data_IF_837589465196
#
_entry.id   IF_837589465196
#
_cell.length_a   1.000
_cell.length_b   1.000
_cell.length_c   1.000
_cell.angle_alpha   90.00
_cell.angle_beta   90.00
_cell.angle_gamma   90.00
#
_symmetry.space_group_name_H-M   'P 1'
#
loop_
_entity.id
_entity.type
_entity.pdbx_description
1 polymer ?
#
# COMPACT_ATOMS: atom_id res chain seq x y z
N UNK A 1 43.34 -83.43 8.90
CA UNK A 1 42.34 -83.69 10.29
C UNK A 1 43.05 -81.84 11.35
N UNK A 2 43.81 -81.41 11.18
CA UNK A 2 44.04 -79.96 11.65
C UNK A 2 43.97 -79.18 10.43
N UNK A 3 44.07 -79.09 9.81
CA UNK A 3 43.52 -78.15 8.37
C UNK A 3 41.95 -77.85 8.34
N UNK A 4 41.22 -79.26 8.59
CA UNK A 4 40.13 -78.80 8.47
C UNK A 4 39.14 -78.20 9.84
N UNK A 5 40.14 -78.44 10.88
CA UNK A 5 39.78 -77.88 11.79
C UNK A 5 40.03 -76.16 12.26
N UNK A 6 41.32 -75.78 11.75
CA UNK A 6 41.10 -74.56 11.24
C UNK A 6 40.42 -73.89 10.31
N UNK A 7 39.71 -74.31 9.28
CA UNK A 7 38.99 -73.81 8.34
C UNK A 7 37.74 -73.76 9.29
N UNK A 8 37.02 -75.22 9.72
CA UNK A 8 36.31 -74.42 10.67
C UNK A 8 36.27 -73.55 11.73
N UNK A 9 37.25 -72.93 12.39
CA UNK A 9 37.68 -72.10 13.53
C UNK A 9 37.48 -71.10 12.85
N UNK A 10 38.12 -70.61 11.20
CA UNK A 10 37.59 -69.46 10.48
C UNK A 10 36.18 -69.23 10.14
N UNK A 11 35.66 -70.41 9.95
CA UNK A 11 34.38 -70.28 9.66
C UNK A 11 33.34 -69.77 10.55
N UNK A 12 33.36 -70.37 12.21
CA UNK A 12 32.77 -69.98 13.04
C UNK A 12 33.11 -68.62 13.37
N UNK A 13 34.38 -68.01 13.36
CA UNK A 13 34.54 -66.63 13.61
C UNK A 13 34.03 -65.48 12.87
N UNK A 14 33.88 -66.19 11.74
CA UNK A 14 33.27 -65.39 10.52
C UNK A 14 31.63 -65.14 10.84
N UNK A 15 30.72 -66.06 11.32
CA UNK A 15 29.64 -66.31 11.73
C UNK A 15 29.80 -65.12 13.16
N UNK A 16 30.55 -65.69 13.93
CA UNK A 16 30.13 -64.90 15.14
C UNK A 16 30.46 -63.57 15.18
N UNK A 17 31.55 -62.94 14.32
CA UNK A 17 32.24 -61.33 13.52
C UNK A 17 30.69 -60.99 13.08
N UNK A 18 30.26 -61.61 12.36
CA UNK A 18 28.48 -61.21 11.72
C UNK A 18 27.57 -61.30 12.42
N UNK A 19 27.13 -62.27 13.72
CA UNK A 19 26.06 -62.02 14.34
C UNK A 19 26.19 -60.90 15.19
N UNK A 20 27.46 -60.28 15.45
CA UNK A 20 27.77 -59.55 16.85
C UNK A 20 27.68 -58.03 15.86
N UNK A 21 27.81 -57.85 14.72
CA UNK A 21 27.65 -57.04 13.71
C UNK A 21 26.24 -56.74 13.86
N UNK A 22 25.16 -57.42 13.41
CA UNK A 22 23.95 -57.32 13.30
C UNK A 22 23.44 -56.93 14.57
N UNK A 23 23.80 -58.00 15.52
CA UNK A 23 23.36 -57.42 17.41
C UNK A 23 23.59 -56.04 17.84
N UNK A 24 24.90 -55.69 16.67
CA UNK A 24 24.92 -53.99 17.36
C UNK A 24 23.98 -52.99 15.82
N UNK A 25 24.03 -53.57 15.42
CA UNK A 25 22.62 -53.42 13.64
C UNK A 25 21.20 -52.96 14.51
N UNK A 26 20.73 -54.05 15.13
CA UNK A 26 19.46 -54.61 16.16
C UNK A 26 19.26 -53.24 17.12
N UNK A 27 20.13 -53.38 17.82
CA UNK A 27 20.08 -52.46 19.38
C UNK A 27 20.39 -50.94 18.61
N UNK A 28 21.06 -50.88 17.57
CA UNK A 28 21.21 -49.04 17.06
C UNK A 28 19.63 -48.84 16.52
N UNK A 29 18.80 -49.81 15.73
CA UNK A 29 17.86 -49.44 15.27
C UNK A 29 16.73 -49.16 15.79
N UNK A 30 16.54 -49.97 17.14
CA UNK A 30 15.73 -49.85 18.57
C UNK A 30 16.04 -48.53 19.13
N UNK A 31 17.39 -48.01 19.08
CA UNK A 31 17.42 -46.68 19.54
C UNK A 31 16.98 -45.54 19.21
N UNK A 32 16.90 -45.96 17.27
CA UNK A 32 15.86 -44.89 16.17
C UNK A 32 14.75 -44.88 16.58
N UNK A 33 14.32 -45.95 16.42
CA UNK A 33 12.56 -46.17 16.51
C UNK A 33 11.83 -45.21 18.09
N UNK A 34 12.28 -45.75 18.77
CA UNK A 34 12.06 -45.11 20.22
C UNK A 34 12.78 -43.40 20.14
N UNK A 35 13.20 -43.27 19.30
CA UNK A 35 13.51 -41.61 18.63
C UNK A 35 12.51 -41.32 18.14
N UNK A 36 12.10 -41.48 17.43
CA UNK A 36 11.22 -41.64 15.67
C UNK A 36 9.94 -41.59 17.07
N UNK A 37 9.71 -42.66 17.90
CA UNK A 37 8.35 -42.62 18.69
C UNK A 37 8.07 -41.54 19.46
N UNK A 38 8.91 -41.25 19.97
CA UNK A 38 9.15 -40.15 20.89
C UNK A 38 8.66 -38.44 20.28
N UNK A 39 9.14 -38.53 19.24
CA UNK A 39 9.05 -37.73 18.72
C UNK A 39 7.39 -37.25 17.41
N UNK A 40 6.82 -38.24 17.19
CA UNK A 40 5.63 -38.50 16.48
C UNK A 40 4.55 -38.30 18.08
N UNK A 41 5.26 -38.89 19.30
CA UNK A 41 3.72 -38.32 20.27
C UNK A 41 4.44 -36.92 20.44
N UNK A 42 5.18 -36.30 20.50
CA UNK A 42 5.49 -34.80 20.97
C UNK A 42 4.69 -33.91 19.54
N UNK A 43 4.95 -34.38 18.64
CA UNK A 43 4.34 -33.44 17.79
C UNK A 43 2.79 -33.81 17.47
N UNK A 44 2.29 -34.75 18.00
CA UNK A 44 0.83 -35.32 18.18
C UNK A 44 0.11 -34.43 19.86
N UNK A 45 0.92 -34.25 20.80
CA UNK A 45 0.49 -33.25 21.73
C UNK A 45 0.72 -31.87 21.30
N UNK A 46 1.48 -31.20 20.56
CA UNK A 46 1.50 -30.04 20.22
C UNK A 46 0.68 -29.85 18.80
N UNK A 47 0.37 -30.99 17.86
CA UNK A 47 -0.71 -30.50 17.13
C UNK A 47 -2.43 -30.49 17.93
N UNK A 48 -2.49 -31.04 19.17
CA UNK A 48 -3.47 -31.17 20.00
C UNK A 48 -3.54 -29.77 20.50
N UNK A 49 -2.83 -29.10 21.40
CA UNK A 49 -2.58 -28.24 22.17
C UNK A 49 -2.94 -27.24 21.12
N UNK A 50 -2.55 -26.88 19.99
CA UNK A 50 -2.43 -25.51 18.84
C UNK A 50 -3.68 -25.93 18.27
N UNK A 51 -4.51 -26.87 17.85
CA UNK A 51 -5.52 -27.37 17.96
C UNK A 51 -7.03 -26.72 19.04
N UNK A 52 -6.97 -26.93 20.15
CA UNK A 52 -7.48 -26.52 21.17
C UNK A 52 -7.16 -24.69 21.61
N UNK A 53 -5.60 -24.22 21.40
CA UNK A 53 -5.60 -22.74 21.39
C UNK A 53 -6.75 -22.13 20.31
N UNK A 54 -6.42 -23.06 18.95
CA UNK A 54 -6.79 -22.13 17.94
C UNK A 54 -9.11 -22.34 17.78
N UNK A 55 -8.92 -23.29 18.29
CA UNK A 55 -10.22 -23.34 19.20
C UNK A 55 -11.32 -22.46 19.57
N UNK A 56 -10.16 -21.64 21.02
CA UNK A 56 -10.57 -21.21 21.82
C UNK A 56 -10.41 -19.52 21.18
N UNK A 57 -9.44 -19.48 20.21
CA UNK A 57 -9.33 -17.85 19.60
C UNK A 57 -10.70 -17.52 18.52
N UNK A 58 -10.89 -18.41 17.68
CA UNK A 58 -12.21 -18.71 16.57
C UNK A 58 -13.62 -18.36 18.17
N UNK A 59 -13.38 -19.15 18.93
CA UNK A 59 -14.66 -18.16 20.03
C UNK A 59 -14.74 -17.31 20.57
N UNK A 60 -13.80 -16.65 20.65
CA UNK A 60 -13.41 -15.45 21.28
C UNK A 60 -13.94 -14.56 20.40
N UNK A 61 -13.14 -14.58 19.04
CA UNK A 61 -13.33 -13.78 17.75
C UNK A 61 -15.30 -13.84 17.37
N UNK A 62 -15.02 -14.57 17.08
CA UNK A 62 -16.83 -15.14 16.96
C UNK A 62 -17.66 -14.18 18.06
N UNK A 63 -17.57 -13.84 18.99
CA UNK A 63 -18.01 -12.95 20.27
C UNK A 63 -17.75 -11.64 20.45
N UNK A 64 -16.17 -11.30 19.85
CA UNK A 64 -16.15 -9.73 19.60
C UNK A 64 -17.17 -9.71 18.09
N UNK A 65 -17.02 -10.38 17.03
CA UNK A 65 -17.74 -10.05 16.13
C UNK A 65 -19.27 -10.08 16.14
N UNK A 66 -19.85 -10.12 17.00
CA UNK A 66 -21.24 -10.69 17.68
C UNK A 66 -21.54 -8.98 18.57
N UNK A 67 -20.53 -8.67 19.13
CA UNK A 67 -20.91 -7.36 20.05
C UNK A 67 -20.22 -6.17 18.84
N UNK A 68 -19.94 -6.77 18.08
CA UNK A 68 -18.94 -5.24 17.21
C UNK A 68 -20.12 -5.20 16.02
N UNK A 69 -21.14 -6.02 15.94
CA UNK A 69 -22.23 -6.15 15.01
C UNK A 69 -23.40 -5.66 15.59
N UNK A 70 -23.59 -6.01 17.01
CA UNK A 70 -24.47 -5.13 17.91
C UNK A 70 -24.15 -3.55 18.27
N UNK A 71 -23.21 -3.31 18.19
CA UNK A 71 -22.75 -1.76 18.24
C UNK A 71 -22.86 -1.57 16.87
N UNK A 72 -22.51 -1.98 15.54
CA UNK A 72 -23.23 -1.51 14.46
C UNK A 72 -24.32 -1.01 14.41
N UNK A 73 -25.56 -1.43 14.80
CA UNK A 73 -26.69 -1.71 14.74
C UNK A 73 -27.13 -0.40 15.25
N UNK A 74 -26.69 -0.22 16.65
CA UNK A 74 -27.03 1.03 17.34
C UNK A 74 -26.46 2.13 17.07
N UNK A 75 -25.22 2.30 16.22
CA UNK A 75 -25.04 3.05 15.27
C UNK A 75 -25.69 3.70 14.27
N UNK A 76 -26.69 2.73 13.56
CA UNK A 76 -27.35 2.98 12.56
C UNK A 76 -28.61 3.52 13.18
N UNK A 77 -29.02 3.16 14.32
CA UNK A 77 -30.76 3.64 14.83
C UNK A 77 -29.99 5.11 15.06
N UNK A 78 -28.80 5.31 15.60
CA UNK A 78 -28.44 6.61 16.12
C UNK A 78 -28.17 7.78 14.55
N UNK A 79 -27.49 7.51 13.71
CA UNK A 79 -27.74 7.75 12.69
C UNK A 79 -28.70 7.96 11.68
N UNK A 80 -30.03 7.55 11.76
CA UNK A 80 -30.83 7.43 11.45
C UNK A 80 -32.26 8.52 12.04
N UNK A 81 -31.88 8.16 13.65
CA UNK A 81 -32.40 9.89 14.19
C UNK A 81 -32.02 10.63 14.14
N UNK A 82 -30.48 11.28 14.17
CA UNK A 82 -29.43 12.69 13.31
C UNK A 82 -30.08 13.09 12.08
N UNK A 83 -30.17 12.01 11.26
CA UNK A 83 -30.90 12.64 9.73
C UNK A 83 -32.17 12.86 9.93
N UNK A 84 -33.34 12.37 10.69
CA UNK A 84 -34.84 12.91 11.41
C UNK A 84 -34.53 14.21 11.80
N UNK A 85 -33.84 14.35 12.71
CA UNK A 85 -33.84 15.51 13.15
C UNK A 85 -33.15 16.89 12.65
N UNK A 86 -31.96 16.49 11.30
CA UNK A 86 -31.33 17.41 10.48
C UNK A 86 -32.40 18.14 9.55
N UNK A 87 -33.05 17.04 9.07
CA UNK A 87 -34.34 17.13 8.47
C UNK A 87 -35.59 18.17 8.59
N UNK A 88 -35.91 17.86 9.97
CA UNK A 88 -36.82 19.07 10.84
C UNK A 88 -36.09 20.45 10.89
N UNK A 89 -34.50 20.56 11.59
CA UNK A 89 -34.24 21.29 11.43
C UNK A 89 -34.44 22.17 9.92
N UNK A 90 -33.90 21.95 8.97
CA UNK A 90 -33.66 22.58 7.87
C UNK A 90 -35.22 22.76 7.14
N UNK A 91 -35.88 21.88 7.32
CA UNK A 91 -37.40 22.69 7.34
C UNK A 91 -37.69 23.49 7.76
N UNK A 92 -37.46 23.92 8.99
CA UNK A 92 -37.90 24.94 10.02
C UNK A 92 -36.81 26.03 9.43
N UNK A 93 -35.43 25.43 9.17
CA UNK A 93 -34.95 27.37 8.52
C UNK A 93 -35.37 27.55 6.69
N UNK A 94 -35.88 26.70 7.09
CA UNK A 94 -36.79 27.37 5.22
C UNK A 94 -38.36 27.77 5.35
N UNK A 95 -38.72 27.27 6.42
CA UNK A 95 -40.12 28.16 6.98
C UNK A 95 -39.32 29.78 7.73
N UNK A 96 -38.11 30.10 8.29
CA UNK A 96 -38.05 30.95 8.50
C UNK A 96 -37.22 31.90 7.26
N UNK A 97 -36.76 31.32 6.52
CA UNK A 97 -36.10 32.31 4.96
C UNK A 97 -37.21 32.48 4.09
N UNK A 98 -38.41 32.04 4.50
CA UNK A 98 -39.66 32.20 3.38
C UNK A 98 -40.15 33.79 4.64
N UNK A 99 -40.37 33.32 5.56
CA UNK A 99 -41.17 34.50 6.35
C UNK A 99 -39.60 35.79 6.33
N UNK A 100 -38.56 35.66 6.40
CA UNK A 100 -37.72 36.39 6.44
C UNK A 100 -37.87 37.34 5.02
N UNK A 101 -37.82 36.39 4.13
CA UNK A 101 -38.22 37.15 2.49
C UNK A 101 -39.36 38.11 2.46
N UNK A 102 -40.48 37.48 3.25
CA UNK A 102 -42.16 38.35 3.39
C UNK A 102 -41.48 39.57 3.74
N UNK A 103 -40.96 39.45 4.94
CA UNK A 103 -41.06 40.88 6.06
C UNK A 103 -39.42 41.76 5.05
N UNK A 104 -38.48 40.76 4.23
CA UNK A 104 -37.89 42.06 3.81
C UNK A 104 -38.94 42.67 2.33
N UNK A 105 -39.42 41.97 2.06
CA UNK A 105 -40.13 42.33 0.19
C UNK A 105 -41.35 43.85 0.95
N UNK A 106 -41.99 43.17 2.48
CA UNK A 106 -42.40 44.29 3.03
C UNK A 106 -41.58 45.50 3.12
N UNK A 107 -40.91 45.62 3.59
CA UNK A 107 -40.01 47.00 3.92
C UNK A 107 -39.33 47.55 2.61
N UNK A 108 -39.01 46.74 1.36
CA UNK A 108 -38.90 47.20 0.49
C UNK A 108 -39.67 47.80 -0.02
N UNK A 109 -40.95 47.53 -0.31
CA UNK A 109 -42.09 48.03 -0.89
C UNK A 109 -42.60 49.45 0.22
N UNK A 110 -42.22 49.36 1.34
CA UNK A 110 -42.37 50.54 2.66
C UNK A 110 -41.13 52.06 2.10
N UNK A 111 -39.92 51.08 2.06
CA UNK A 111 -38.82 52.22 1.15
C UNK A 111 -39.06 52.97 0.23
N UNK A 112 -39.84 52.01 -1.21
CA UNK A 112 -40.49 52.67 -2.26
C UNK A 112 -41.61 53.66 -2.34
N UNK A 113 -42.36 53.33 -1.25
CA UNK A 113 -43.54 54.25 -0.89
C UNK A 113 -43.08 55.53 -0.48
N UNK A 114 -42.15 55.40 0.86
CA UNK A 114 -41.81 56.65 1.38
C UNK A 114 -40.53 57.38 0.15
N UNK A 115 -39.46 56.76 -0.35
CA UNK A 115 -39.04 57.38 -1.61
C UNK A 115 -39.86 57.74 -2.96
N UNK A 116 -41.07 57.07 -3.33
CA UNK A 116 -41.88 58.42 -4.03
C UNK A 116 -42.64 59.05 -3.31
N UNK A 117 -42.90 59.30 -1.61
CA UNK A 117 -43.86 60.34 -1.54
C UNK A 117 -42.44 61.54 -1.34
N UNK A 118 -40.84 61.28 -1.64
CA UNK A 118 -40.18 62.30 -0.50
C UNK A 118 -39.98 63.21 -2.36
N UNK A 119 -40.15 61.89 -3.15
CA UNK A 119 -39.59 62.49 -4.75
C UNK A 119 -41.21 63.58 -5.17
N UNK A 120 -42.14 62.96 -5.22
CA UNK A 120 -43.70 63.28 -5.38
C UNK A 120 -43.68 65.02 -4.28
N UNK A 121 -43.04 64.98 -3.57
CA UNK A 121 -43.18 66.37 -2.21
C UNK A 121 -42.15 67.33 -2.93
N UNK A 122 -40.86 66.64 -3.05
CA UNK A 122 -40.01 67.71 -3.82
C UNK A 122 -40.32 68.24 -5.28
N UNK A 123 -41.05 67.61 -5.90
CA UNK A 123 -41.78 67.82 -6.88
C UNK A 123 -42.96 69.23 -7.47
N UNK A 124 -43.70 68.86 -6.49
CA UNK A 124 -44.16 69.79 -6.10
C UNK A 124 -44.20 71.43 -5.61
N UNK A 125 -43.12 71.11 -4.37
CA UNK A 125 -42.45 72.31 -3.94
C UNK A 125 -41.40 72.62 -5.40
N UNK A 126 -41.49 72.82 -6.64
CA UNK A 126 -40.62 73.15 -8.01
C UNK A 126 -41.44 72.75 -8.80
N UNK A 127 -42.04 74.21 -9.64
CA UNK A 127 -41.84 74.02 -11.01
C UNK A 127 -41.96 75.82 -11.21
N UNK A 128 -41.86 76.20 -12.45
CA UNK A 128 -39.96 76.09 -12.85
C UNK A 128 -39.34 77.37 -13.23
N UNK A 129 -38.02 77.31 -13.84
CA UNK A 129 -37.71 78.15 -14.44
C UNK A 129 -36.24 77.57 -15.00
N UNK A 130 -36.11 77.63 -16.13
CA UNK A 130 -35.38 77.20 -17.15
C UNK A 130 -33.89 78.33 -17.00
N UNK A 131 -32.85 77.64 -16.87
CA UNK A 131 -31.81 77.97 -17.61
C UNK A 131 -30.63 76.74 -17.36
N UNK A 132 -30.13 76.77 -19.14
CA UNK A 132 -29.14 75.74 -19.45
C UNK A 132 -27.78 77.11 -19.93
N UNK A 133 -26.62 77.08 -19.67
CA UNK A 133 -25.64 75.92 -19.68
C UNK A 133 -24.44 75.73 -19.11
N UNK A 134 -23.80 74.52 -19.40
CA UNK A 134 -22.60 73.98 -19.38
C UNK A 134 -20.98 74.94 -19.02
N UNK A 135 -20.20 74.24 -18.98
CA UNK A 135 -19.22 73.28 -18.12
C UNK A 135 -18.12 73.53 -16.97
N UNK A 136 -17.45 72.37 -16.41
CA UNK A 136 -16.61 72.39 -15.98
C UNK A 136 -16.00 71.25 -14.77
N UNK A 137 -15.14 70.48 -15.14
CA UNK A 137 -14.67 69.37 -13.97
C UNK A 137 -13.38 70.20 -13.78
N UNK A 138 -12.46 69.52 -13.22
CA UNK A 138 -12.74 68.70 -11.66
C UNK A 138 -11.88 69.31 -10.36
N UNK A 139 -12.48 68.20 -9.58
CA UNK A 139 -11.29 67.97 -8.46
C UNK A 139 -11.75 67.31 -7.07
N UNK A 140 -11.12 66.09 -6.56
CA UNK A 140 -11.20 65.18 -5.88
C UNK A 140 -10.29 66.30 -4.06
N UNK A 141 -10.97 66.10 -2.78
CA UNK A 141 -10.76 64.42 -2.52
C UNK A 141 -12.03 64.03 -1.23
N UNK A 142 -12.51 62.72 -1.21
CA UNK A 142 -12.42 61.79 -0.03
C UNK A 142 -13.25 62.42 1.49
N UNK A 143 -14.16 62.22 1.58
CA UNK A 143 -15.11 60.18 2.18
C UNK A 143 -16.07 60.19 2.73
N UNK A 144 -16.97 59.43 2.73
CA UNK A 144 -16.73 58.19 3.59
C UNK A 144 -18.03 57.23 3.16
N UNK A 145 -17.69 56.00 2.61
CA UNK A 145 -18.66 54.68 2.77
C UNK A 145 -19.83 54.59 2.77
N UNK A 146 -20.37 54.67 1.08
CA UNK A 146 -21.55 53.28 0.92
C UNK A 146 -20.32 51.95 0.66
N UNK A 147 -21.02 50.61 1.34
CA UNK A 147 -20.96 49.37 1.04
C UNK A 147 -21.52 48.22 2.21
N UNK A 148 -22.74 47.77 2.09
CA UNK A 148 -22.77 46.44 2.66
C UNK A 148 -21.91 45.52 2.15
N UNK A 149 -21.07 44.64 3.03
CA UNK A 149 -21.08 43.27 3.21
C UNK A 149 -21.81 42.25 2.44
N UNK A 150 -21.42 42.26 0.85
CA UNK A 150 -21.86 40.49 0.41
C UNK A 150 -19.94 39.78 0.70
N UNK A 151 -19.78 39.23 1.76
CA UNK A 151 -19.52 38.98 2.16
C UNK A 151 -19.17 37.38 3.40
N UNK A 152 -20.57 36.70 2.99
CA UNK A 152 -20.97 35.65 3.82
C UNK A 152 -21.53 34.54 3.12
N UNK A 153 -21.94 34.65 1.90
CA UNK A 153 -22.76 33.58 1.04
C UNK A 153 -21.77 33.23 0.25
N UNK A 154 -20.32 33.49 -0.62
CA UNK A 154 -19.61 33.04 -1.41
C UNK A 154 -18.46 32.13 -0.29
N UNK A 155 -18.26 32.65 0.76
CA UNK A 155 -17.05 31.86 1.99
C UNK A 155 -17.92 30.70 2.33
N UNK A 156 -19.02 30.34 2.61
CA UNK A 156 -20.06 29.13 3.08
C UNK A 156 -19.91 28.14 1.73
N UNK A 157 -20.34 28.74 0.62
CA UNK A 157 -20.57 27.74 -0.41
C UNK A 157 -18.82 27.28 -1.40
N UNK A 158 -18.18 28.04 -0.70
CA UNK A 158 -16.24 27.49 -0.83
C UNK A 158 -15.75 26.20 0.11
N UNK A 159 -17.04 27.06 0.89
CA UNK A 159 -16.07 26.07 2.34
C UNK A 159 -16.70 24.70 2.34
N UNK A 160 -18.47 24.59 2.16
CA UNK A 160 -18.77 23.42 1.55
C UNK A 160 -18.34 22.39 0.47
N UNK A 161 -17.80 23.44 -0.49
CA UNK A 161 -17.62 22.90 -1.31
C UNK A 161 -15.95 22.58 -1.16
N UNK A 162 -14.92 23.02 -0.64
CA UNK A 162 -13.93 22.48 -0.22
C UNK A 162 -13.94 21.36 0.74
N UNK A 163 -14.98 21.25 1.96
CA UNK A 163 -15.34 20.18 2.33
C UNK A 163 -15.61 19.04 1.76
N UNK A 164 -17.05 19.34 0.69
CA UNK A 164 -17.01 18.07 -0.28
C UNK A 164 -16.11 17.53 -1.00
N UNK A 165 -14.87 18.11 -1.41
CA UNK A 165 -14.06 18.17 -2.19
C UNK A 165 -13.20 17.04 -1.25
N UNK A 166 -12.90 17.72 0.17
CA UNK A 166 -11.97 17.06 1.32
C UNK A 166 -12.59 15.91 1.87
N UNK A 167 -14.27 15.46 1.81
CA UNK A 167 -14.88 14.31 1.82
C UNK A 167 -14.46 13.57 1.08
N UNK A 168 -14.08 13.84 -0.67
CA UNK A 168 -14.52 13.16 -1.53
C UNK A 168 -12.82 12.93 -1.90
N UNK A 169 -12.30 13.45 -1.10
CA UNK A 169 -10.60 13.71 -1.51
C UNK A 169 -10.19 12.76 -0.09
N UNK A 170 -10.87 12.51 0.63
CA UNK A 170 -10.49 10.99 1.44
C UNK A 170 -10.19 10.15 1.06
N UNK A 171 -9.13 9.92 0.83
CA UNK A 171 -8.82 8.60 -0.22
C UNK A 171 -9.79 7.49 -0.06
N UNK A 172 -10.86 6.91 -0.63
CA UNK A 172 -11.91 6.04 -0.95
C UNK A 172 -11.29 4.68 -0.71
N UNK A 173 -10.24 4.51 0.21
CA UNK A 173 -9.28 3.24 0.71
C UNK A 173 -10.43 2.12 0.53
N UNK A 174 -10.75 1.47 -0.99
CA UNK A 174 -11.48 0.07 -0.82
C UNK A 174 -11.71 -0.55 0.35
N UNK A 175 -12.92 -0.60 0.44
CA UNK A 175 -13.28 -1.34 2.12
C UNK A 175 -12.62 -2.73 2.32
N UNK A 176 -12.26 -3.30 0.80
CA UNK A 176 -11.44 -4.60 1.15
C UNK A 176 -9.97 -4.06 2.09
N UNK A 177 -8.90 -3.37 1.88
CA UNK A 177 -8.36 -3.27 2.51
C UNK A 177 -8.29 -2.65 3.49
N UNK A 178 -9.53 -2.50 4.37
CA UNK A 178 -9.59 -2.78 5.72
C UNK A 178 -10.08 -3.59 6.59
N UNK A 179 -10.09 -4.93 6.04
CA UNK A 179 -10.14 -6.47 6.82
C UNK A 179 -8.90 -6.18 7.97
N UNK A 180 -9.67 -6.99 9.24
CA UNK A 180 -8.72 -7.50 10.47
C UNK A 180 -7.64 -8.38 9.88
N UNK A 181 -8.08 -9.46 8.99
CA UNK A 181 -7.11 -10.59 8.56
C UNK A 181 -5.89 -10.14 7.49
N UNK A 182 -5.46 -10.58 7.78
CA UNK A 182 -3.97 -10.42 6.81
C UNK A 182 -4.45 -10.97 5.43
N UNK A 183 -4.44 -12.34 5.13
CA UNK A 183 -5.10 -13.27 4.55
C UNK A 183 -5.84 -12.38 3.37
N UNK A 184 -6.51 -12.24 4.13
CA UNK A 184 -7.96 -11.13 3.29
C UNK A 184 -7.30 -10.19 2.83
N UNK A 185 -6.66 -9.24 3.07
CA UNK A 185 -6.55 -8.01 2.69
C UNK A 185 -5.18 -7.90 1.60
N UNK A 186 -4.14 -9.39 1.98
CA UNK A 186 -3.55 -9.71 1.10
C UNK A 186 -3.85 -10.32 -0.81
N UNK A 187 -4.71 -11.09 -0.34
CA UNK A 187 -5.27 -11.78 -1.66
C UNK A 187 -6.39 -10.52 -2.40
N UNK A 188 -7.41 -9.98 -1.51
CA UNK A 188 -7.73 -8.31 -1.85
C UNK A 188 -6.96 -7.97 -2.97
N UNK A 189 -5.41 -7.30 -2.37
CA UNK A 189 -4.36 -6.78 -2.88
C UNK A 189 -4.23 -7.28 -4.25
N UNK A 190 -3.81 -8.41 -4.58
CA UNK A 190 -3.54 -9.45 -5.89
C UNK A 190 -4.44 -9.91 -6.89
N UNK A 191 -5.69 -9.36 -6.02
CA UNK A 191 -7.13 -9.95 -7.34
C UNK A 191 -7.00 -8.28 -7.83
N UNK A 192 -7.05 -7.32 -6.76
CA UNK A 192 -6.98 -5.70 -7.45
C UNK A 192 -6.06 -5.71 -8.68
N UNK A 193 -5.15 -5.73 -8.20
CA UNK A 193 -3.73 -5.56 -9.21
C UNK A 193 -3.95 -6.57 -10.52
N UNK A 194 -4.48 -7.49 -10.55
CA UNK A 194 -4.81 -8.74 -11.61
C UNK A 194 -5.91 -8.13 -12.11
N UNK A 195 -6.91 -7.54 -11.95
CA UNK A 195 -8.02 -7.28 -12.12
C UNK A 195 -8.42 -5.51 -12.91
N UNK A 196 -7.60 -4.93 -12.24
CA UNK A 196 -8.83 -3.26 -12.38
C UNK A 196 -7.12 -3.05 -12.73
N UNK A 197 -7.16 -1.38 -13.88
CA UNK A 197 -6.05 -0.81 -14.72
C UNK A 197 -5.97 0.87 -13.99
N UNK A 198 -6.99 1.24 -12.66
CA UNK A 198 -7.22 2.28 -11.86
C UNK A 198 -6.09 2.27 -11.74
N UNK A 199 -5.17 3.30 -11.62
CA UNK A 199 -3.87 3.62 -10.96
C UNK A 199 -3.67 3.90 -9.91
N UNK A 200 -4.61 4.81 -9.36
CA UNK A 200 -4.95 4.99 -7.57
C UNK A 200 -5.28 4.30 -6.91
N UNK A 201 -6.13 3.07 -7.72
CA UNK A 201 -6.92 2.07 -6.71
C UNK A 201 -5.54 1.15 -6.95
N UNK A 202 -4.93 0.93 -8.14
CA UNK A 202 -3.71 0.42 -7.86
C UNK A 202 -2.38 0.58 -6.72
N UNK A 203 -2.05 1.64 -7.06
CA UNK A 203 -1.23 2.50 -5.98
C UNK A 203 -1.61 1.63 -4.46
N UNK A 204 -2.92 2.31 -4.03
CA UNK A 204 -3.20 1.54 -2.95
C UNK A 204 -3.25 -0.17 -2.57
N UNK A 205 -3.75 -0.73 -3.28
CA UNK A 205 -3.86 -2.23 -3.51
C UNK A 205 -2.04 -2.49 -3.17
N UNK A 206 -1.36 -2.05 -3.93
CA UNK A 206 0.45 -1.99 -3.81
C UNK A 206 0.99 -1.46 -2.46
N UNK A 207 0.15 -0.70 -1.68
CA UNK A 207 0.80 0.32 -0.10
C UNK A 207 0.56 -0.96 0.67
N UNK A 208 -1.08 -1.59 0.33
CA UNK A 208 -1.47 -2.76 1.14
C UNK A 208 -0.45 -4.17 1.08
N UNK A 209 -0.12 -4.36 -0.09
CA UNK A 209 0.82 -5.32 -0.10
C UNK A 209 1.83 -5.03 0.57
N UNK A 210 2.52 -3.69 0.31
CA UNK A 210 3.98 -3.41 0.69
C UNK A 210 3.78 -3.85 2.62
N UNK A 211 2.70 -3.03 3.41
CA UNK A 211 2.37 -3.02 4.34
C UNK A 211 2.38 -4.39 5.03
N UNK A 212 1.89 -5.49 4.25
CA UNK A 212 1.42 -6.80 4.44
C UNK A 212 3.10 -8.01 4.71
N UNK A 213 4.05 -7.44 3.78
CA UNK A 213 5.52 -8.13 3.27
C UNK A 213 6.08 -7.89 4.41
N UNK A 214 6.27 -6.64 5.60
CA UNK A 214 7.11 -6.21 6.48
C UNK A 214 6.45 -7.04 7.98
N UNK A 215 5.61 -8.56 7.98
CA UNK A 215 5.88 -9.67 8.48
C UNK A 215 6.18 -11.16 7.68
N UNK A 216 7.03 -11.93 8.62
CA UNK A 216 7.14 -13.21 8.42
C UNK A 216 5.99 -13.71 7.87
N UNK A 217 4.58 -13.53 8.31
CA UNK A 217 3.31 -14.25 7.27
C UNK A 217 3.10 -13.58 5.86
N UNK A 218 3.14 -12.13 5.87
CA UNK A 218 3.07 -11.82 5.24
C UNK A 218 3.91 -12.18 3.91
N UNK A 219 5.22 -12.18 4.26
CA UNK A 219 6.05 -13.20 3.08
C UNK A 219 6.08 -14.23 2.90
N UNK A 220 5.16 -15.12 3.68
CA UNK A 220 4.97 -16.59 3.11
C UNK A 220 3.91 -16.56 2.42
N UNK A 221 2.74 -15.53 2.55
CA UNK A 221 1.76 -15.75 1.29
C UNK A 221 2.05 -14.75 0.37
N UNK A 222 3.19 -13.74 0.27
CA UNK A 222 3.91 -13.62 -0.97
C UNK A 222 4.51 -15.00 -1.84
N UNK A 223 5.11 -15.58 -0.84
CA UNK A 223 5.66 -16.87 -1.56
C UNK A 223 4.76 -17.98 -2.01
N UNK A 224 3.69 -18.21 -1.40
CA UNK A 224 2.57 -19.25 -1.28
C UNK A 224 1.40 -19.10 -2.66
N UNK A 225 1.45 -17.61 -3.03
CA UNK A 225 0.27 -17.11 -3.47
C UNK A 225 1.18 -16.21 -4.53
N UNK A 226 2.33 -16.88 -5.23
CA UNK A 226 3.25 -16.29 -6.15
C UNK A 226 2.94 -14.80 -6.51
N UNK A 227 3.50 -13.99 -5.66
CA UNK A 227 2.92 -12.81 -5.80
C UNK A 227 3.93 -12.02 -6.33
N UNK A 228 5.17 -12.99 -6.81
CA UNK A 228 6.52 -11.72 -7.76
C UNK A 228 6.02 -11.81 -8.67
N UNK A 229 5.25 -12.35 -10.00
CA UNK A 229 4.91 -11.85 -11.54
C UNK A 229 3.99 -10.93 -11.36
N UNK A 230 3.12 -10.61 -10.36
CA UNK A 230 2.15 -9.87 -9.94
C UNK A 230 2.92 -8.03 -9.55
N UNK A 231 3.39 -8.17 -8.84
CA UNK A 231 4.73 -7.24 -8.65
C UNK A 231 5.62 -6.65 -10.11
N UNK A 232 6.18 -7.53 -10.59
CA UNK A 232 6.82 -7.47 -11.65
C UNK A 232 6.13 -6.87 -13.10
N UNK A 233 4.85 -7.13 -13.59
CA UNK A 233 3.76 -6.62 -14.08
C UNK A 233 3.82 -5.17 -13.43
N UNK A 234 3.38 -4.31 -12.20
CA UNK A 234 3.21 -3.33 -12.39
C UNK A 234 4.62 -2.46 -11.97
N UNK A 235 5.87 -2.82 -12.50
CA UNK A 235 6.66 -2.84 -12.58
C UNK A 235 7.10 -2.35 -14.10
N UNK A 236 6.75 -2.82 -14.61
CA UNK A 236 6.73 -2.67 -16.41
C UNK A 236 5.56 -1.83 -16.54
N UNK A 237 4.99 -0.99 -16.13
CA UNK A 237 3.52 0.10 -16.80
C UNK A 237 4.56 1.33 -16.45
N UNK A 238 5.57 1.61 -15.72
CA UNK A 238 6.59 2.66 -15.84
C UNK A 238 5.71 3.77 -15.27
N UNK A 239 4.90 3.65 -14.53
CA UNK A 239 4.11 4.67 -13.92
C UNK A 239 4.55 5.16 -12.97
N UNK A 240 5.11 6.25 -12.30
CA UNK A 240 5.64 6.69 -11.35
C UNK A 240 5.02 6.21 -9.87
N UNK A 241 3.75 6.34 -10.04
CA UNK A 241 2.98 6.13 -8.91
C UNK A 241 2.82 5.02 -8.06
N UNK A 242 2.96 3.87 -9.18
CA UNK A 242 3.26 2.46 -8.98
C UNK A 242 4.66 1.92 -9.03
N UNK A 243 5.93 2.34 -9.07
CA UNK A 243 7.06 1.85 -9.24
C UNK A 243 7.46 1.96 -8.38
N UNK A 244 7.75 3.17 -7.18
CA UNK A 244 8.25 3.11 -5.99
C UNK A 244 7.76 2.22 -4.66
N UNK A 245 6.50 2.08 -5.14
CA UNK A 245 5.91 1.14 -3.70
C UNK A 245 5.72 -0.11 -4.56
N UNK A 246 6.05 -0.76 -5.72
CA UNK A 246 6.46 -2.29 -6.09
C UNK A 246 7.83 -2.75 -5.62
N UNK A 247 8.61 -1.76 -6.01
CA UNK A 247 10.01 -1.86 -5.62
C UNK A 247 10.61 -1.87 -4.19
N UNK A 248 9.29 -0.88 -3.53
CA UNK A 248 9.53 -1.07 -1.87
C UNK A 248 8.56 -2.69 -1.31
N UNK A 249 7.95 -3.36 -1.78
CA UNK A 249 7.64 -4.48 -1.67
C UNK A 249 8.81 -5.70 -2.22
N UNK A 250 9.71 -5.61 -2.96
CA UNK A 250 10.93 -6.19 -3.00
C UNK A 250 11.82 -6.29 -2.62
N UNK A 251 11.69 -5.07 -2.45
CA UNK A 251 13.23 -4.55 -1.19
C UNK A 251 12.73 -5.20 0.49
N UNK A 252 11.33 -5.18 0.91
CA UNK A 252 10.76 -5.49 2.09
C UNK A 252 11.30 -7.50 2.00
N UNK A 253 10.59 -7.77 0.98
CA UNK A 253 11.17 -9.50 0.52
C UNK A 253 12.70 -9.79 0.70
N UNK A 254 13.84 -8.92 0.11
CA UNK A 254 14.97 -9.14 -0.25
C UNK A 254 15.37 -8.49 1.74
N UNK A 255 14.95 -8.08 2.56
CA UNK A 255 15.45 -8.17 3.48
C UNK A 255 16.05 -9.83 4.66
N UNK A 256 16.96 -9.43 5.53
CA UNK A 256 17.07 -10.49 5.90
C UNK A 256 16.22 -11.66 6.60
N UNK A 257 15.69 -12.66 6.43
CA UNK A 257 13.86 -13.09 6.96
C UNK A 257 14.69 -14.86 6.50
N UNK A 258 13.61 -15.49 7.25
CA UNK A 258 13.24 -16.73 6.91
C UNK A 258 12.91 -17.15 5.21
N UNK A 259 12.50 -16.76 4.73
CA UNK A 259 12.11 -16.34 3.38
C UNK A 259 12.91 -15.42 2.37
N UNK A 260 13.70 -15.00 3.13
CA UNK A 260 15.01 -14.53 1.51
C UNK A 260 15.36 -15.81 0.82
N UNK A 261 15.98 -16.74 1.24
CA UNK A 261 16.40 -17.78 0.40
C UNK A 261 15.64 -18.08 -0.50
N UNK A 262 14.35 -18.25 -0.73
CA UNK A 262 12.65 -18.86 -1.31
C UNK A 262 12.83 -17.64 -2.31
N UNK A 263 12.87 -16.46 -1.92
CA UNK A 263 12.36 -14.87 -2.52
C UNK A 263 13.63 -15.00 -3.47
N UNK A 264 14.67 -14.92 -3.21
CA UNK A 264 15.76 -15.15 -3.90
C UNK A 264 15.83 -16.03 -5.28
N UNK A 265 15.47 -17.40 -4.97
CA UNK A 265 15.13 -18.27 -5.79
C UNK A 265 14.09 -17.45 -6.83
N UNK A 266 13.03 -17.52 -6.36
CA UNK A 266 11.89 -16.73 -7.16
C UNK A 266 12.54 -15.43 -8.18
N UNK A 267 12.85 -14.92 -7.49
CA UNK A 267 13.44 -13.59 -8.16
C UNK A 267 15.05 -14.19 -9.37
N UNK A 268 15.39 -15.42 -9.34
CA UNK A 268 16.47 -15.99 -10.28
C UNK A 268 15.28 -17.10 -11.25
N UNK A 269 15.19 -16.05 -11.71
CA UNK A 269 13.93 -16.18 -13.03
C UNK A 269 14.66 -15.30 -14.69
N UNK A 270 14.78 -15.47 -15.58
CA UNK A 270 14.37 -14.73 -16.66
C UNK A 270 13.53 -13.58 -17.06
N UNK A 271 12.26 -13.65 -16.57
CA UNK A 271 11.08 -12.67 -16.43
C UNK A 271 11.39 -11.99 -15.53
N UNK A 272 12.65 -12.06 -14.03
CA UNK A 272 12.60 -10.66 -13.37
C UNK A 272 13.95 -10.24 -14.00
N UNK A 273 15.03 -10.82 -14.57
CA UNK A 273 15.65 -10.14 -15.41
C UNK A 273 15.78 -9.05 -16.40
N UNK A 274 14.62 -10.06 -17.58
CA UNK A 274 14.23 -8.76 -18.40
C UNK A 274 13.45 -7.52 -17.48
N UNK A 275 12.46 -7.97 -16.71
CA UNK A 275 12.08 -6.74 -15.99
C UNK A 275 12.99 -5.50 -15.34
N UNK A 276 14.20 -6.45 -14.77
CA UNK A 276 15.03 -5.57 -14.41
C UNK A 276 15.51 -4.82 -15.61
N UNK A 277 15.81 -5.09 -16.57
CA UNK A 277 16.46 -4.90 -17.50
C UNK A 277 15.75 -3.67 -18.51
N UNK A 278 14.88 -3.52 -18.59
CA UNK A 278 13.50 -3.37 -18.88
C UNK A 278 13.43 -1.62 -18.00
N UNK A 279 13.59 -1.63 -16.68
CA UNK A 279 13.59 -1.30 -15.71
C UNK A 279 14.87 0.18 -15.68
N UNK A 280 15.60 -0.60 -15.68
CA UNK A 280 16.89 0.74 -15.84
C UNK A 280 17.05 1.36 -17.26
N UNK A 281 16.68 0.80 -18.32
CA UNK A 281 16.91 1.74 -19.99
C UNK A 281 15.79 2.45 -19.66
N UNK A 282 15.02 2.78 -18.45
CA UNK A 282 13.70 3.63 -18.96
C UNK A 282 14.33 5.43 -18.30
N UNK A 283 14.35 6.31 -19.47
CA UNK A 283 14.98 7.73 -19.37
C UNK A 283 14.62 8.32 -18.33
N UNK A 284 13.44 8.26 -17.91
CA UNK A 284 12.90 8.96 -16.71
C UNK A 284 13.29 8.31 -15.11
N UNK A 285 14.28 7.61 -15.22
CA UNK A 285 14.27 6.56 -13.86
C UNK A 285 15.04 7.53 -12.82
N UNK A 286 14.72 7.64 -11.82
CA UNK A 286 14.64 8.61 -10.79
C UNK A 286 16.04 7.75 -9.74
N UNK A 287 16.99 8.72 -9.49
CA UNK A 287 18.18 7.85 -9.18
C UNK A 287 18.12 6.78 -8.05
N UNK A 288 16.60 7.67 -6.80
CA UNK A 288 16.05 6.87 -5.66
C UNK A 288 15.74 5.44 -5.97
N UNK A 289 14.95 5.45 -7.23
CA UNK A 289 14.31 3.83 -7.73
C UNK A 289 15.53 3.13 -8.31
N UNK A 290 16.74 3.70 -9.02
CA UNK A 290 17.94 3.18 -9.64
C UNK A 290 18.53 2.18 -8.05
N UNK A 291 18.72 3.33 -7.48
CA UNK A 291 19.80 2.79 -6.21
C UNK A 291 18.43 1.48 -5.50
N UNK A 292 17.58 1.34 -5.53
CA UNK A 292 16.79 0.51 -5.20
C UNK A 292 16.41 -0.91 -6.21
N UNK A 293 16.67 -1.01 -7.03
CA UNK A 293 16.79 -1.69 -8.17
C UNK A 293 18.26 -2.55 -8.00
N UNK A 294 18.87 -1.56 -8.04
CA UNK A 294 20.43 -2.18 -8.17
C UNK A 294 20.78 -2.99 -6.52
N UNK A 295 20.49 -2.14 -5.44
CA UNK A 295 20.27 -3.32 -4.23
C UNK A 295 19.73 -4.82 -4.24
N UNK A 296 18.69 -5.02 -4.90
CA UNK A 296 18.32 -6.36 -5.54
C UNK A 296 19.06 -7.08 -6.65
N UNK A 297 19.85 -6.47 -7.42
CA UNK A 297 20.29 -6.89 -8.61
C UNK A 297 21.73 -7.45 -7.71
N UNK A 298 21.80 -6.58 -6.66
CA UNK A 298 23.47 -6.87 -5.95
C UNK A 298 23.26 -7.93 -5.25
N UNK A 299 22.05 -8.12 -4.38
CA UNK A 299 21.48 -9.81 -3.73
C UNK A 299 21.84 -10.32 -5.06
N UNK A 300 21.42 -10.78 -5.82
CA UNK A 300 21.00 -12.09 -7.14
C UNK A 300 22.25 -11.67 -7.93
N UNK A 301 23.39 -10.95 -7.80
CA UNK A 301 25.08 -11.19 -8.35
C UNK A 301 25.20 -11.91 -7.54
N UNK A 302 25.36 -12.14 -6.30
CA UNK A 302 25.95 -13.12 -5.40
C UNK A 302 25.62 -14.83 -5.79
N UNK A 303 24.51 -14.71 -6.29
CA UNK A 303 24.17 -16.32 -7.09
C UNK A 303 24.70 -16.57 -7.73
N UNK A 304 25.34 -17.50 -7.83
CA UNK A 304 26.72 -18.05 -8.98
C UNK A 304 25.88 -18.44 -10.00
N UNK A 305 24.84 -18.85 -9.99
CA UNK A 305 24.00 -19.52 -10.91
C UNK A 305 22.86 -18.33 -11.93
N UNK A 306 23.03 -17.07 -11.45
CA UNK A 306 22.43 -16.21 -12.19
C UNK A 306 23.31 -15.25 -13.30
N UNK A 307 24.27 -15.53 -13.44
CA UNK A 307 25.74 -15.11 -13.86
C UNK A 307 25.12 -14.81 -15.58
N UNK A 308 24.41 -16.33 -15.93
CA UNK A 308 23.77 -16.27 -16.86
C UNK A 308 22.54 -15.52 -17.29
N UNK A 309 21.94 -15.19 -16.23
CA UNK A 309 20.64 -14.49 -16.69
C UNK A 309 20.95 -13.31 -16.94
N UNK A 310 22.09 -12.78 -15.57
CA UNK A 310 22.98 -11.01 -16.06
C UNK A 310 22.86 -11.01 -17.90
N UNK A 311 23.94 -11.81 -17.85
CA UNK A 311 24.10 -12.04 -19.67
C UNK A 311 23.31 -11.99 -20.83
N UNK A 312 22.02 -13.10 -20.42
CA UNK A 312 21.02 -13.09 -21.12
C UNK A 312 20.24 -11.69 -21.66
N UNK A 313 19.82 -11.36 -20.36
CA UNK A 313 19.02 -10.22 -19.76
C UNK A 313 19.93 -8.46 -20.16
N UNK A 314 21.22 -8.91 -21.07
CA UNK A 314 22.18 -7.87 -20.95
C UNK A 314 22.33 -6.65 -19.89
N UNK A 315 21.99 -7.09 -18.62
CA UNK A 315 22.04 -6.47 -17.67
C UNK A 315 23.98 -6.48 -17.25
N UNK A 316 24.79 -7.11 -17.70
CA UNK A 316 25.94 -6.95 -17.44
C UNK A 316 26.31 -5.89 -18.25
N UNK A 317 26.31 -5.48 -19.48
CA UNK A 317 26.73 -4.40 -20.07
C UNK A 317 26.31 -3.15 -20.02
N UNK A 318 24.53 -2.83 -19.66
CA UNK A 318 24.30 -2.10 -19.22
C UNK A 318 24.80 -1.57 -17.80
N UNK A 319 25.44 -2.28 -16.57
CA UNK A 319 25.57 -2.15 -15.45
C UNK A 319 27.11 -1.35 -15.92
N UNK A 320 28.16 -1.86 -16.56
CA UNK A 320 29.16 -1.52 -17.22
C UNK A 320 29.16 -0.01 -17.28
N UNK A 321 28.31 0.08 -18.62
CA UNK A 321 28.30 1.40 -19.21
C UNK A 321 28.05 2.29 -17.92
N UNK A 322 27.02 2.24 -17.08
CA UNK A 322 26.19 3.14 -16.22
C UNK A 322 27.56 3.14 -15.27
N UNK A 323 28.14 2.16 -14.74
CA UNK A 323 29.59 2.20 -13.79
C UNK A 323 30.73 3.34 -14.47
N UNK A 324 30.24 3.03 -15.67
CA UNK A 324 31.24 4.10 -16.14
C UNK A 324 31.07 5.38 -16.28
N UNK A 325 29.98 5.49 -16.64
CA UNK A 325 28.71 6.94 -16.79
C UNK A 325 29.18 7.82 -15.33
N UNK A 326 28.89 7.03 -14.27
CA UNK A 326 28.51 7.26 -13.28
C UNK A 326 29.50 8.16 -12.61
N UNK A 327 29.01 9.72 -11.83
CA UNK A 327 29.82 10.58 -11.55
C UNK A 327 29.79 11.00 -10.07
N UNK A 328 31.21 11.39 -9.72
CA UNK A 328 31.49 11.24 -8.28
C UNK A 328 30.63 11.65 -7.25
N UNK A 329 29.64 12.28 -7.30
CA UNK A 329 28.09 12.45 -6.64
C UNK A 329 27.28 11.27 -6.43
N UNK A 330 27.71 10.76 -7.11
CA UNK A 330 26.42 9.38 -6.73
C UNK A 330 27.10 7.85 -6.37
N UNK A 331 28.00 8.19 -4.88
CA UNK A 331 28.61 7.15 -4.41
C UNK A 331 27.90 6.14 -4.16
N UNK A 332 26.76 5.78 -3.45
CA UNK A 332 26.05 4.81 -3.37
C UNK A 332 25.73 4.11 -4.67
N UNK A 333 25.39 4.31 -5.77
CA UNK A 333 25.15 4.17 -7.24
C UNK A 333 26.30 3.43 -7.56
N UNK A 334 27.63 3.78 -7.37
CA UNK A 334 28.81 3.20 -7.68
C UNK A 334 29.27 2.02 -6.96
N UNK A 335 29.03 2.54 -5.72
CA UNK A 335 29.41 1.31 -4.92
C UNK A 335 28.85 -0.11 -5.24
N UNK A 336 27.46 0.31 -5.13
CA UNK A 336 26.58 -1.27 -5.86
C UNK A 336 26.82 -1.69 -7.23
N UNK A 337 27.05 -0.90 -7.79
CA UNK A 337 27.75 -0.91 -9.36
C UNK A 337 29.01 -1.80 -9.39
N UNK A 338 29.47 -1.61 -8.62
CA UNK A 338 30.70 -2.34 -8.56
C UNK A 338 30.71 -3.44 -7.32
N UNK A 339 30.22 -3.76 -6.89
CA UNK A 339 29.95 -4.90 -6.27
C UNK A 339 29.17 -5.98 -6.84
N UNK A 340 28.47 -5.28 -7.97
CA UNK A 340 27.70 -6.27 -8.90
C UNK A 340 28.70 -6.98 -9.91
N UNK A 341 29.62 -5.96 -10.07
CA UNK A 341 30.38 -6.28 -11.42
C UNK A 341 31.45 -7.39 -10.72
N UNK A 342 31.96 -6.68 -9.69
CA UNK A 342 33.26 -7.80 -8.78
C UNK A 342 32.40 -8.81 -8.73
N UNK A 343 30.95 -9.38 -8.56
CA UNK A 343 30.07 -10.37 -7.98
C UNK A 343 30.41 -11.52 -9.22
N UNK A 344 30.46 -10.50 -10.69
CA UNK A 344 29.91 -11.33 -11.83
C UNK A 344 31.32 -11.34 -12.46
N UNK A 345 32.20 -11.22 -12.06
CA UNK A 345 33.81 -11.29 -12.74
C UNK A 345 34.28 -10.23 -13.34
N UNK A 346 33.59 -9.04 -13.70
CA UNK A 346 33.88 -8.31 -15.01
C UNK A 346 34.79 -7.49 -14.09
N UNK A 347 35.51 -6.94 -13.01
CA UNK A 347 35.94 -6.20 -12.04
C UNK A 347 36.73 -7.51 -11.52
N UNK A 348 38.31 -7.18 -12.13
CA UNK A 348 39.55 -7.23 -10.75
C UNK A 348 39.60 -6.46 -9.79
N UNK A 349 39.48 -7.71 -8.44
CA UNK A 349 40.35 -6.68 -7.14
C UNK A 349 41.49 -6.02 -7.75
N UNK A 350 41.85 -5.09 -7.83
CA UNK A 350 43.29 -4.31 -7.31
C UNK A 350 44.05 -4.75 -6.18
#
# INVERSE_FOLDING_TARGET
WAAQLCERERDLQRRESAFLQQQRGAHRLRGVEQEQQRRVQSLQQQYQQEKSELEAALKQKTKENKRMKASFDSMKELNDSMKKQLNELSEQNRKLECQSRKVQARLENLQRKYESFTTHRSREAAAPKAFDPKPSKPEKPQSSKAAGKVMSHTVLTSTLRRLGEEVSRGSRVCPLFKSSCLLTRFLCSLIIIKTISQVDVLAQAVEVLSCAVRSDEGQALFLEYQALPVVLALLRSASPALLAPSLDVLLQMSSESRTLSAFLDQCSSEDFFRCASLFLRNPRLEPPLLEKMLMLLQKLSSVRSNKRLFEASALRLLLQEMHRTSGRSQAFISINLSSILLNLGTLTRS
#
